data_IF_420476906377
#
_entry.id   IF_420476906377
#
_cell.length_a   1.000
_cell.length_b   1.000
_cell.length_c   1.000
_cell.angle_alpha   90.00
_cell.angle_beta   90.00
_cell.angle_gamma   90.00
#
_symmetry.space_group_name_H-M   'P 1'
#
loop_
_entity.id
_entity.type
_entity.pdbx_description
1 polymer ?
#
# COMPACT_ATOMS: atom_id res chain seq x y z
N UNK A 1 -24.64 0.85 -4.64
CA UNK A 1 -24.71 1.62 -3.69
C UNK A 1 -24.03 2.80 -3.35
N UNK A 2 -24.55 4.14 -2.91
CA UNK A 2 -24.00 5.31 -3.36
C UNK A 2 -22.66 5.11 -1.75
N UNK A 3 -22.15 5.98 -1.87
CA UNK A 3 -20.48 6.06 -1.30
C UNK A 3 -21.52 5.95 0.29
N UNK A 4 -21.55 5.36 0.94
CA UNK A 4 -21.84 4.77 2.71
C UNK A 4 -21.02 6.10 3.52
N UNK A 5 -21.86 7.67 3.34
CA UNK A 5 -20.51 8.69 4.02
C UNK A 5 -20.71 7.93 5.09
N UNK A 6 -19.10 8.27 6.03
CA UNK A 6 -18.65 7.51 6.61
C UNK A 6 -19.28 7.99 8.03
N UNK A 7 -19.49 6.97 8.87
CA UNK A 7 -20.55 7.00 9.87
C UNK A 7 -20.31 7.96 11.30
N UNK A 8 -18.80 8.87 10.73
CA UNK A 8 -18.39 9.79 11.59
C UNK A 8 -17.89 11.16 11.75
N UNK A 9 -18.33 12.23 12.28
CA UNK A 9 -17.73 13.44 11.54
C UNK A 9 -16.80 13.71 12.53
N UNK A 10 -15.49 14.78 12.12
CA UNK A 10 -14.53 15.68 13.08
C UNK A 10 -15.34 16.26 13.84
N UNK A 11 -14.67 16.79 14.84
CA UNK A 11 -14.86 17.66 16.29
C UNK A 11 -13.65 18.40 16.38
N UNK A 12 -12.77 18.89 15.19
CA UNK A 12 -11.74 19.69 15.14
C UNK A 12 -12.11 21.20 15.46
N UNK A 13 -11.78 21.96 16.71
CA UNK A 13 -11.83 23.20 16.78
C UNK A 13 -11.08 24.23 15.70
N UNK A 14 -9.67 23.49 15.28
CA UNK A 14 -9.18 24.12 14.61
C UNK A 14 -8.87 23.25 13.33
N UNK A 15 -9.86 23.12 12.48
CA UNK A 15 -9.50 22.12 11.26
C UNK A 15 -8.69 22.58 10.52
N UNK A 16 -7.50 21.63 10.22
CA UNK A 16 -7.02 21.60 9.26
C UNK A 16 -6.26 20.26 8.72
N UNK A 17 -5.29 19.86 7.64
CA UNK A 17 -4.22 19.16 7.44
C UNK A 17 -3.27 19.10 8.83
N UNK A 18 -3.41 17.62 8.95
CA UNK A 18 -2.24 17.51 10.45
C UNK A 18 -1.25 16.67 10.25
N UNK A 19 -0.18 16.91 9.74
CA UNK A 19 0.84 15.81 10.10
C UNK A 19 1.42 15.45 11.19
N UNK A 20 2.28 14.46 11.30
CA UNK A 20 2.60 13.12 12.48
C UNK A 20 3.77 12.79 12.00
N UNK A 21 4.98 13.05 13.01
CA UNK A 21 6.08 12.21 13.10
C UNK A 21 6.60 11.65 14.22
N UNK A 22 7.05 10.28 14.31
CA UNK A 22 7.25 9.80 15.67
C UNK A 22 8.03 8.59 15.13
N UNK A 23 8.89 8.63 16.24
CA UNK A 23 10.16 7.17 16.33
C UNK A 23 9.43 6.22 16.53
N UNK A 24 9.19 4.69 15.72
CA UNK A 24 8.71 3.63 16.10
C UNK A 24 9.10 2.82 17.48
N UNK A 25 10.62 3.23 17.93
CA UNK A 25 10.98 3.01 18.85
C UNK A 25 10.20 3.67 20.51
N UNK A 26 9.76 5.18 20.34
CA UNK A 26 9.28 5.77 20.95
C UNK A 26 7.69 5.70 21.08
N UNK A 27 7.06 4.59 20.06
CA UNK A 27 5.71 4.34 19.74
C UNK A 27 5.55 3.01 21.42
N UNK A 28 6.61 1.92 20.49
CA UNK A 28 6.53 0.74 20.84
C UNK A 28 8.54 0.55 21.43
N UNK A 29 8.46 0.75 23.20
CA UNK A 29 9.47 0.06 23.65
C UNK A 29 10.44 -1.34 23.12
N UNK A 30 9.18 -2.14 22.38
CA UNK A 30 9.55 -3.10 22.10
C UNK A 30 10.43 -3.51 20.85
N UNK A 31 10.21 -2.53 20.08
CA UNK A 31 10.50 -2.50 18.49
C UNK A 31 12.52 -2.59 18.40
N UNK A 32 12.80 -3.08 17.60
CA UNK A 32 13.96 -3.55 17.47
C UNK A 32 14.31 -3.28 15.84
N UNK A 33 15.78 -3.36 15.88
CA UNK A 33 16.56 -3.32 14.43
C UNK A 33 17.15 -4.77 14.67
N UNK A 34 16.78 -4.95 12.99
CA UNK A 34 17.54 -5.99 12.11
C UNK A 34 18.81 -5.85 11.28
N UNK A 35 20.17 -5.81 12.10
CA UNK A 35 20.96 -5.44 11.24
C UNK A 35 21.20 -6.67 10.18
N UNK A 36 21.04 -7.97 10.30
CA UNK A 36 21.24 -9.13 9.34
C UNK A 36 20.31 -8.92 8.32
N UNK A 37 19.10 -8.09 8.08
CA UNK A 37 18.46 -7.88 7.22
C UNK A 37 18.96 -6.37 6.69
N UNK A 38 19.70 -5.45 7.34
CA UNK A 38 20.24 -4.02 7.04
C UNK A 38 18.42 -3.42 7.64
N UNK A 39 17.98 -3.26 8.25
CA UNK A 39 17.02 -3.02 8.87
C UNK A 39 17.14 -2.20 10.10
N UNK A 40 17.72 -0.80 10.15
CA UNK A 40 18.18 -0.27 11.32
C UNK A 40 17.57 0.81 11.84
N UNK A 41 17.56 1.88 13.48
CA UNK A 41 17.00 2.34 13.71
C UNK A 41 17.83 3.90 13.64
N UNK A 42 19.23 3.60 13.12
CA UNK A 42 19.81 5.07 13.01
C UNK A 42 20.84 4.66 11.99
N UNK A 43 21.07 5.75 11.16
CA UNK A 43 22.02 5.48 9.81
C UNK A 43 23.14 7.29 10.41
N UNK A 44 24.61 6.78 10.19
CA UNK A 44 25.52 7.89 10.27
C UNK A 44 24.86 8.65 11.12
N UNK A 45 24.94 8.34 12.49
CA UNK A 45 24.50 9.50 13.68
C UNK A 45 23.01 9.68 13.87
N UNK A 46 21.98 9.53 12.79
CA UNK A 46 20.72 9.81 12.84
C UNK A 46 19.70 8.68 13.36
N UNK A 47 18.93 8.93 13.66
CA UNK A 47 17.57 8.10 13.96
C UNK A 47 16.75 8.08 12.53
N UNK A 48 16.11 6.83 12.39
CA UNK A 48 15.89 6.87 10.99
C UNK A 48 14.42 5.93 11.21
N UNK A 49 13.95 5.06 12.18
CA UNK A 49 13.04 4.75 12.82
C UNK A 49 11.46 5.19 12.29
N UNK A 50 11.66 6.44 11.69
CA UNK A 50 10.14 6.87 11.90
C UNK A 50 9.34 6.72 10.90
N UNK A 51 8.23 7.04 12.04
CA UNK A 51 7.31 6.32 11.11
C UNK A 51 5.97 8.07 10.60
N UNK A 52 5.07 7.86 9.82
CA UNK A 52 4.66 9.19 9.53
C UNK A 52 3.31 8.97 9.52
N UNK A 53 2.19 9.69 9.69
CA UNK A 53 0.42 9.58 9.48
C UNK A 53 0.17 11.13 8.92
N UNK A 54 -0.91 11.48 8.28
CA UNK A 54 -1.40 12.45 8.21
C UNK A 54 -3.06 12.46 8.13
N UNK A 55 -4.26 13.49 8.43
CA UNK A 55 -5.33 13.52 8.12
C UNK A 55 -5.75 14.69 8.32
N UNK A 56 -6.69 15.30 7.22
CA UNK A 56 -7.15 16.79 6.86
C UNK A 56 -8.77 16.68 7.70
N UNK A 57 -8.88 17.36 8.17
CA UNK A 57 -9.98 17.85 9.55
C UNK A 57 -11.07 19.09 8.74
N UNK A 58 -10.60 19.31 7.65
CA UNK A 58 -11.29 20.04 6.72
C UNK A 58 -12.33 19.19 5.82
N UNK A 59 -12.03 18.13 5.30
CA UNK A 59 -12.77 17.31 4.69
C UNK A 59 -13.33 15.82 5.01
N UNK A 60 -14.99 15.94 4.55
CA UNK A 60 -15.34 14.54 5.16
C UNK A 60 -14.86 13.68 5.14
N UNK A 61 -15.28 12.86 6.35
CA UNK A 61 -13.93 11.04 6.76
C UNK A 61 -14.97 10.72 5.39
N UNK A 62 -13.91 9.18 5.04
CA UNK A 62 -14.33 8.40 4.57
C UNK A 62 -14.49 7.38 5.45
N UNK A 63 -13.47 7.26 6.64
CA UNK A 63 -13.75 5.78 7.47
C UNK A 63 -12.95 5.06 6.96
N UNK A 64 -11.48 5.29 5.94
CA UNK A 64 -10.70 4.47 5.29
C UNK A 64 -9.02 5.00 6.28
N UNK A 65 -8.59 3.80 6.65
CA UNK A 65 -6.73 3.99 6.58
C UNK A 65 -6.41 3.41 5.67
N UNK A 66 -5.38 4.37 5.27
CA UNK A 66 -4.58 3.85 3.98
C UNK A 66 -3.32 3.77 5.39
N UNK A 67 -2.49 1.96 4.92
CA UNK A 67 -0.86 1.63 5.29
C UNK A 67 -0.39 1.77 4.40
N UNK A 68 0.84 3.06 3.99
CA UNK A 68 1.89 2.90 2.84
C UNK A 68 3.11 2.07 3.13
N UNK A 69 3.36 0.99 2.32
CA UNK A 69 4.21 0.22 2.80
C UNK A 69 5.56 0.46 1.36
N UNK A 70 5.56 1.73 1.71
CA UNK A 70 7.19 2.22 0.72
C UNK A 70 7.84 3.47 1.88
N UNK A 71 8.92 4.04 1.55
CA UNK A 71 9.21 5.31 2.14
C UNK A 71 8.02 6.67 2.07
N UNK A 72 8.06 6.97 2.94
CA UNK A 72 7.23 8.33 3.37
C UNK A 72 6.89 9.19 1.61
N UNK A 73 6.08 9.07 1.25
CA UNK A 73 5.61 10.12 -0.05
C UNK A 73 4.58 11.15 0.83
N UNK A 74 4.83 12.94 1.01
CA UNK A 74 4.01 13.40 1.03
C UNK A 74 3.05 13.98 0.16
N UNK A 75 3.49 13.91 -1.37
CA UNK A 75 2.72 14.05 -2.20
C UNK A 75 1.87 13.49 -2.32
N UNK A 76 1.91 12.13 -2.10
CA UNK A 76 0.69 10.52 -2.08
C UNK A 76 0.06 11.20 -0.72
N UNK A 77 0.31 11.59 0.34
CA UNK A 77 -0.03 11.86 1.48
C UNK A 77 -0.98 12.93 1.62
N UNK A 78 -1.22 13.95 0.88
CA UNK A 78 -1.46 15.05 0.32
C UNK A 78 -2.88 14.68 -0.37
N UNK A 79 -2.76 13.50 -1.62
CA UNK A 79 -3.95 13.31 -2.03
C UNK A 79 -4.78 12.44 -1.09
N UNK A 80 -4.31 11.64 -0.30
CA UNK A 80 -5.12 10.36 0.03
C UNK A 80 -6.04 11.54 1.57
N UNK A 81 -4.96 12.47 2.12
CA UNK A 81 -5.90 13.27 3.35
C UNK A 81 -6.56 14.28 2.48
N UNK A 82 -6.22 14.85 0.87
CA UNK A 82 -7.83 15.24 0.49
C UNK A 82 -8.96 14.52 -0.37
N UNK A 83 -8.82 13.31 -0.25
CA UNK A 83 -9.11 12.41 -0.75
C UNK A 83 -10.60 11.72 0.64
N UNK A 84 -10.55 12.20 2.12
CA UNK A 84 -10.91 12.48 3.19
C UNK A 84 -10.45 11.03 3.63
N UNK A 85 -8.96 10.31 3.43
CA UNK A 85 -8.67 9.69 3.93
C UNK A 85 -7.80 9.39 5.48
N UNK A 86 -7.76 8.82 6.39
CA UNK A 86 -6.15 8.57 7.09
C UNK A 86 -5.03 8.32 6.12
N UNK A 87 -4.06 8.43 6.50
CA UNK A 87 -3.11 7.70 6.03
C UNK A 87 -2.09 7.45 7.17
N UNK A 88 -0.84 6.69 6.97
CA UNK A 88 0.52 6.37 7.84
C UNK A 88 0.90 5.24 7.25
N UNK A 89 2.38 5.70 7.34
CA UNK A 89 3.57 5.09 7.02
C UNK A 89 4.83 4.56 8.13
N UNK A 90 4.97 3.32 8.24
CA UNK A 90 5.44 2.59 9.18
C UNK A 90 7.00 2.18 8.76
N UNK A 91 7.76 2.29 9.99
CA UNK A 91 8.90 1.67 9.86
C UNK A 91 8.96 0.05 10.12
N UNK A 92 8.68 -0.32 9.22
CA UNK A 92 8.52 -2.03 9.28
C UNK A 92 9.78 -3.22 9.07
N UNK A 93 10.15 -4.15 9.51
CA UNK A 93 11.47 -4.91 9.16
C UNK A 93 10.98 -5.17 7.83
N UNK A 94 11.92 -4.41 6.74
CA UNK A 94 11.49 -4.53 5.66
C UNK A 94 13.23 -4.53 4.54
N UNK A 95 13.71 -4.84 5.13
CA UNK A 95 15.07 -4.34 4.51
C UNK A 95 15.87 -5.61 3.72
N UNK A 96 15.09 -6.97 3.90
CA UNK A 96 15.20 -8.39 3.70
C UNK A 96 14.86 -8.29 2.32
N UNK A 97 14.75 -6.99 1.66
CA UNK A 97 14.23 -7.34 -0.16
C UNK A 97 15.36 -7.04 -0.86
N UNK A 98 16.43 -6.27 -0.32
CA UNK A 98 18.14 -6.19 -1.26
C UNK A 98 18.75 -7.07 -1.15
N UNK A 99 18.50 -8.16 -0.31
CA UNK A 99 19.59 -9.38 0.05
C UNK A 99 18.79 -11.07 -0.59
N UNK A 100 17.69 -11.10 -0.48
CA UNK A 100 16.63 -11.70 -0.98
C UNK A 100 15.48 -11.69 -2.29
N UNK A 101 15.93 -12.28 -3.33
CA UNK A 101 15.82 -11.71 -4.39
C UNK A 101 15.75 -12.69 -5.87
N UNK A 102 16.87 -13.22 -5.92
CA UNK A 102 17.49 -13.72 -7.10
C UNK A 102 17.01 -14.84 -7.90
N UNK A 103 17.00 -16.35 -6.92
CA UNK A 103 17.35 -17.23 -7.80
C UNK A 103 16.40 -18.81 -7.11
N UNK A 104 15.44 -18.55 -6.57
CA UNK A 104 14.50 -19.64 -6.29
C UNK A 104 13.63 -19.55 -5.19
N UNK A 105 12.06 -20.04 -5.86
CA UNK A 105 10.88 -19.94 -5.00
C UNK A 105 10.88 -20.99 -3.83
N UNK A 106 12.17 -21.79 -3.64
CA UNK A 106 11.99 -22.53 -2.89
C UNK A 106 11.44 -23.59 -3.37
N UNK A 107 11.72 -24.80 -2.30
CA UNK A 107 10.68 -26.30 -2.56
C UNK A 107 9.35 -26.16 -3.03
N UNK A 108 9.00 -25.45 -2.23
CA UNK A 108 7.10 -25.19 -2.12
C UNK A 108 6.64 -24.37 -3.10
N UNK A 109 7.87 -23.93 -3.82
CA UNK A 109 7.06 -22.60 -4.62
C UNK A 109 7.17 -20.98 -4.07
N UNK A 110 7.40 -20.86 -2.51
CA UNK A 110 6.48 -19.80 -2.10
C UNK A 110 7.56 -19.01 -1.29
N UNK A 111 8.85 -19.23 -1.17
CA UNK A 111 9.75 -18.42 -0.38
C UNK A 111 10.15 -17.10 0.23
N UNK A 112 9.63 -16.28 -1.42
CA UNK A 112 10.34 -14.79 -0.60
C UNK A 112 8.64 -13.97 -0.65
N UNK A 113 7.19 -15.19 -0.69
CA UNK A 113 6.11 -15.18 -0.06
C UNK A 113 5.93 -15.00 1.05
N UNK A 114 6.95 -16.32 1.72
CA UNK A 114 6.44 -16.12 3.22
C UNK A 114 7.87 -15.56 3.98
N UNK A 115 8.65 -15.07 3.20
CA UNK A 115 9.58 -13.67 3.89
C UNK A 115 8.45 -12.51 4.06
N UNK A 116 8.01 -11.96 2.87
CA UNK A 116 6.87 -10.96 2.61
C UNK A 116 5.58 -11.02 3.94
N UNK A 117 5.54 -12.45 4.13
CA UNK A 117 4.12 -12.80 5.50
C UNK A 117 4.83 -12.17 6.75
N UNK A 118 5.66 -12.69 6.59
CA UNK A 118 6.55 -12.83 8.20
C UNK A 118 6.84 -11.34 8.37
N UNK A 119 7.69 -10.82 7.05
CA UNK A 119 7.80 -8.99 7.84
C UNK A 119 6.60 -8.55 8.10
N UNK A 120 5.38 -8.66 7.11
CA UNK A 120 4.15 -8.15 7.48
C UNK A 120 3.58 -8.25 8.56
N UNK A 121 3.43 -9.60 9.31
CA UNK A 121 2.75 -10.30 10.60
C UNK A 121 3.84 -10.43 11.44
N UNK A 122 4.94 -10.51 11.48
CA UNK A 122 5.99 -10.54 12.70
C UNK A 122 5.72 -12.19 12.97
N UNK A 123 5.72 -12.91 12.26
CA UNK A 123 5.02 -14.35 12.53
C UNK A 123 5.97 -15.41 11.96
N UNK A 124 6.32 -16.25 12.44
CA UNK A 124 7.58 -16.85 11.60
C UNK A 124 7.01 -18.12 10.76
N UNK A 125 7.46 -17.50 9.39
CA UNK A 125 6.86 -18.02 7.99
C UNK A 125 8.16 -18.83 6.87
N UNK A 126 8.99 -18.00 7.64
CA UNK A 126 10.25 -18.43 6.53
C UNK A 126 11.68 -18.66 7.24
N UNK A 127 12.20 -19.38 7.31
CA UNK A 127 13.73 -20.15 7.79
C UNK A 127 14.41 -19.40 7.54
N UNK A 128 14.44 -18.37 6.68
CA UNK A 128 15.70 -17.30 6.52
C UNK A 128 16.00 -15.86 7.26
N UNK A 129 14.72 -15.47 7.85
CA UNK A 129 14.25 -14.58 8.22
C UNK A 129 13.95 -14.72 9.77
N UNK A 130 14.24 -13.98 10.93
CA UNK A 130 13.31 -14.12 12.03
C UNK A 130 12.98 -12.66 12.77
N UNK A 131 11.70 -12.39 12.27
CA UNK A 131 11.22 -10.88 12.36
C UNK A 131 9.85 -11.03 13.06
N UNK A 132 10.13 -10.94 14.83
CA UNK A 132 9.14 -10.69 16.10
C UNK A 132 7.95 -9.76 15.41
N UNK A 133 6.95 -10.10 16.40
CA UNK A 133 5.97 -9.71 16.00
C UNK A 133 5.81 -7.82 16.31
N UNK A 134 6.65 -6.88 17.16
CA UNK A 134 6.79 -5.90 17.14
C UNK A 134 7.14 -5.42 15.66
N UNK A 135 8.06 -5.81 15.59
CA UNK A 135 8.40 -5.05 14.07
C UNK A 135 7.96 -5.33 12.88
N UNK A 136 7.10 -6.36 12.85
CA UNK A 136 6.13 -6.48 11.88
C UNK A 136 5.16 -5.28 11.22
N UNK A 137 4.98 -5.32 10.02
CA UNK A 137 4.16 -4.14 9.50
C UNK A 137 2.64 -4.13 10.71
N UNK A 138 2.35 -5.60 10.67
CA UNK A 138 0.39 -5.20 11.37
C UNK A 138 0.87 -4.41 12.71
N UNK A 139 1.92 -4.61 13.44
CA UNK A 139 1.91 -4.98 14.92
C UNK A 139 2.18 -3.29 15.28
N UNK A 140 3.30 -2.49 14.00
CA UNK A 140 3.98 -1.19 14.05
C UNK A 140 2.42 -0.10 13.61
N UNK A 141 1.59 -0.67 12.80
CA UNK A 141 0.51 -0.26 12.35
C UNK A 141 -0.92 0.19 13.67
N UNK A 142 -0.94 -1.05 14.33
CA UNK A 142 -1.44 -0.97 15.42
C UNK A 142 -1.05 -0.02 16.36
N UNK A 143 0.07 0.16 16.84
CA UNK A 143 0.65 0.61 18.07
C UNK A 143 0.61 2.26 17.62
N UNK A 144 0.74 2.65 16.19
CA UNK A 144 1.00 4.05 15.50
C UNK A 144 -0.31 4.39 15.46
N UNK A 145 -1.23 3.96 15.47
CA UNK A 145 -3.14 4.44 15.42
C UNK A 145 -3.14 4.07 16.94
N UNK A 146 -3.21 3.44 17.70
CA UNK A 146 -3.33 3.58 19.51
C UNK A 146 -2.72 4.99 20.02
N UNK A 147 -1.25 5.30 19.30
CA UNK A 147 -0.47 6.39 19.87
C UNK A 147 -1.74 7.55 19.07
N UNK A 148 -1.70 7.50 17.75
CA UNK A 148 -2.18 8.48 17.28
C UNK A 148 -3.83 8.81 17.75
N UNK A 149 -4.61 7.87 18.35
CA UNK A 149 -5.84 8.21 19.22
C UNK A 149 -5.80 8.93 20.87
N UNK A 150 -4.13 8.92 20.98
CA UNK A 150 -4.25 9.49 22.32
C UNK A 150 -3.55 10.91 21.70
N UNK A 151 -2.80 10.87 21.10
CA UNK A 151 -1.89 12.13 20.63
C UNK A 151 -3.10 13.65 19.83
N UNK A 152 -4.11 12.57 18.96
CA UNK A 152 -4.92 13.69 18.30
C UNK A 152 -6.46 13.04 18.00
N UNK A 153 -7.31 13.37 19.40
CA UNK A 153 -8.29 12.45 19.05
C UNK A 153 -9.39 12.91 18.15
N UNK A 154 -9.02 14.35 17.68
CA UNK A 154 -9.84 15.41 16.71
C UNK A 154 -9.93 14.66 15.64
N UNK A 155 -8.30 13.48 14.90
CA UNK A 155 -8.59 12.66 13.93
C UNK A 155 -9.53 11.49 14.02
N UNK A 156 -10.09 11.08 15.67
CA UNK A 156 -10.98 10.28 15.64
C UNK A 156 -10.00 8.53 15.21
N UNK A 157 -9.03 8.48 15.26
CA UNK A 157 -7.97 7.44 15.05
C UNK A 157 -8.18 6.39 15.27
N UNK A 158 -8.90 6.50 16.90
CA UNK A 158 -9.45 5.11 17.45
C UNK A 158 -10.79 4.14 16.33
N UNK A 159 -11.41 4.64 15.58
CA UNK A 159 -12.49 4.33 14.24
C UNK A 159 -11.82 3.19 13.47
N UNK A 160 -10.51 2.58 13.57
CA UNK A 160 -9.53 2.13 12.82
C UNK A 160 -9.33 0.86 13.65
N UNK A 161 -9.43 0.74 15.04
CA UNK A 161 -9.16 -0.04 15.93
C UNK A 161 -10.50 -1.53 16.09
N UNK A 162 -10.09 -2.85 15.97
CA UNK A 162 -10.84 -3.60 16.35
C UNK A 162 -11.85 -3.56 17.56
N UNK A 163 -12.75 -3.83 17.81
CA UNK A 163 -13.66 -4.50 19.03
C UNK A 163 -12.09 -4.44 20.31
N UNK A 164 -12.06 -3.93 21.69
CA UNK A 164 -11.02 -3.78 22.42
C UNK A 164 -9.93 -3.44 22.13
N UNK A 165 -9.71 -2.82 21.15
CA UNK A 165 -8.18 -2.07 21.13
C UNK A 165 -7.25 -3.27 20.66
N UNK A 166 -6.67 -4.24 20.27
CA UNK A 166 -6.14 -4.76 20.60
C UNK A 166 -5.21 -5.29 18.96
N UNK A 167 -6.01 -4.84 18.14
CA UNK A 167 -5.87 -4.98 16.60
C UNK A 167 -6.31 -4.08 15.76
N UNK A 168 -6.44 -3.98 14.57
CA UNK A 168 -6.76 -3.26 13.49
C UNK A 168 -8.46 -3.48 12.94
N UNK A 169 -9.25 -2.91 12.92
CA UNK A 169 -10.02 -2.73 11.94
C UNK A 169 -9.86 -3.11 10.15
N UNK A 170 -9.51 -4.29 10.43
CA UNK A 170 -8.41 -4.78 8.59
C UNK A 170 -9.64 -4.37 7.71
N UNK A 171 -11.18 -4.63 7.75
CA UNK A 171 -12.15 -4.45 6.66
C UNK A 171 -12.10 -2.53 6.41
N UNK A 172 -11.23 -2.02 7.52
CA UNK A 172 -11.58 -0.35 7.13
C UNK A 172 -10.16 -0.03 6.62
N UNK A 173 -9.31 -1.06 6.30
CA UNK A 173 -7.41 -0.80 5.89
C UNK A 173 -7.53 -0.95 4.73
N UNK A 174 -6.95 -0.05 3.84
CA UNK A 174 -6.17 -0.48 2.33
C UNK A 174 -4.82 -0.47 2.72
N UNK A 175 -4.47 -1.16 2.52
CA UNK A 175 -3.24 -1.69 2.20
C UNK A 175 -2.66 -1.29 0.37
N UNK A 176 -1.40 -0.50 0.43
CA UNK A 176 -1.13 -0.02 -0.79
C UNK A 176 0.28 0.20 -0.55
N UNK A 177 1.01 0.16 -1.80
CA UNK A 177 2.19 -0.10 -2.08
C UNK A 177 3.20 0.41 -3.10
N UNK A 178 4.10 0.93 -3.42
CA UNK A 178 5.04 0.64 -4.85
C UNK A 178 5.93 -0.70 -5.05
N UNK A 179 5.75 -1.12 -5.93
CA UNK A 179 7.27 -2.24 -6.19
C UNK A 179 7.48 -3.19 -4.75
N UNK A 180 7.82 -3.13 -4.18
CA UNK A 180 8.34 -4.11 -3.05
C UNK A 180 6.82 -3.74 -1.99
N UNK A 181 6.66 -2.66 -1.80
CA UNK A 181 5.76 -2.37 -1.34
C UNK A 181 4.16 -3.62 -1.63
N UNK A 182 4.36 -3.01 -3.14
CA UNK A 182 2.88 -3.15 -3.66
C UNK A 182 2.98 -4.91 -3.78
N UNK A 183 3.93 -5.61 -4.12
CA UNK A 183 4.00 -6.90 -3.87
C UNK A 183 3.54 -7.65 -2.12
N UNK A 184 4.26 -6.76 -1.21
CA UNK A 184 3.78 -7.12 0.08
C UNK A 184 2.29 -6.83 0.61
N UNK A 185 1.99 -5.71 0.04
CA UNK A 185 0.79 -5.68 0.02
C UNK A 185 -0.37 -6.62 -0.74
N UNK A 186 0.01 -7.11 -1.57
CA UNK A 186 -0.76 -8.18 -2.42
C UNK A 186 -0.69 -9.63 -1.44
N UNK A 187 0.87 -9.63 -0.64
CA UNK A 187 0.98 -11.83 -0.34
C UNK A 187 0.54 -11.00 1.02
N UNK A 188 0.23 -9.98 1.97
CA UNK A 188 -0.72 -9.61 3.15
C UNK A 188 -1.99 -9.84 2.74
N UNK A 189 -2.58 -9.34 2.18
CA UNK A 189 -3.80 -9.25 1.65
C UNK A 189 -4.60 -10.89 1.39
N UNK A 190 -3.78 -11.33 0.48
CA UNK A 190 -4.09 -12.85 0.59
C UNK A 190 -4.67 -13.76 1.90
N UNK A 191 -3.58 -13.49 2.96
CA UNK A 191 -3.30 -13.85 3.90
C UNK A 191 -4.60 -13.45 4.93
N UNK A 192 -4.42 -11.77 5.00
CA UNK A 192 -5.56 -11.33 6.12
C UNK A 192 -6.56 -10.05 5.20
N UNK A 193 -7.92 -10.35 5.20
CA UNK A 193 -8.81 -10.32 4.32
C UNK A 193 -8.58 -8.15 5.22
N UNK A 194 -8.40 -7.30 4.06
CA UNK A 194 -8.86 -5.81 4.34
C UNK A 194 -9.66 -5.37 3.40
N UNK A 195 -9.86 -3.90 3.46
CA UNK A 195 -10.70 -3.19 2.81
C UNK A 195 -10.48 -2.87 1.62
N UNK A 196 -9.54 -2.80 0.72
CA UNK A 196 -8.87 -2.68 -0.16
C UNK A 196 -7.12 -2.49 -0.40
N UNK A 197 -6.91 -3.00 -1.46
CA UNK A 197 -5.48 -3.38 -1.74
C UNK A 197 -4.87 -2.32 -2.93
N UNK A 198 -3.92 -1.44 -3.15
CA UNK A 198 -4.01 -0.78 -4.31
C UNK A 198 -1.94 -1.15 -4.16
N UNK A 199 -1.86 -1.63 -5.75
CA UNK A 199 -0.67 -1.95 -6.30
C UNK A 199 -0.01 -1.14 -7.05
N UNK A 200 0.92 -0.73 -6.87
CA UNK A 200 1.42 0.26 -7.88
C UNK A 200 2.82 -0.03 -8.30
N UNK A 201 2.72 -0.38 -9.55
CA UNK A 201 4.63 -0.89 -10.46
C UNK A 201 4.64 -2.48 -9.52
N UNK A 202 3.51 -3.53 -9.84
CA UNK A 202 3.82 -4.58 -8.70
C UNK A 202 2.31 -5.20 -9.20
N UNK A 203 2.57 -6.82 -8.56
CA UNK A 203 3.05 -7.32 -7.54
C UNK A 203 4.45 -8.08 -8.53
N UNK A 204 5.78 -8.33 -7.56
CA UNK A 204 7.04 -9.18 -8.39
C UNK A 204 6.28 -10.61 -7.97
N UNK A 205 7.85 -11.75 -7.93
CA UNK A 205 7.93 -12.60 -7.29
C UNK A 205 7.53 -13.74 -8.17
N UNK A 206 8.15 -13.40 -9.87
CA UNK A 206 7.98 -13.97 -11.18
C UNK A 206 7.97 -15.62 -11.00
N UNK A 207 9.02 -16.09 -10.59
CA UNK A 207 9.01 -17.41 -10.33
C UNK A 207 7.88 -18.04 -8.47
N UNK A 208 7.57 -17.57 -8.38
CA UNK A 208 6.42 -18.07 -7.34
C UNK A 208 5.20 -18.18 -7.84
N UNK A 209 4.62 -19.13 -6.96
CA UNK A 209 3.13 -19.66 -6.55
C UNK A 209 2.26 -18.64 -5.76
N UNK A 210 2.57 -18.19 -4.78
CA UNK A 210 1.73 -17.67 -4.18
C UNK A 210 0.33 -16.61 -4.40
N UNK A 211 1.05 -16.05 -5.89
CA UNK A 211 -0.19 -15.26 -6.19
C UNK A 211 -1.31 -16.02 -6.52
N UNK A 212 -1.52 -16.69 -6.83
CA UNK A 212 -2.93 -18.30 -6.76
C UNK A 212 -3.10 -18.86 -5.56
N UNK A 213 -2.39 -18.43 -4.47
CA UNK A 213 -3.71 -18.93 -3.34
C UNK A 213 -4.45 -18.24 -3.07
N UNK A 214 -5.26 -19.08 -2.18
CA UNK A 214 -6.99 -19.07 -1.79
C UNK A 214 -6.93 -17.12 -0.92
N UNK A 215 -7.27 -16.45 -1.59
CA UNK A 215 -7.78 -14.99 -1.03
C UNK A 215 -8.18 -14.79 -0.07
N UNK A 216 -8.02 -14.37 1.37
CA UNK A 216 -8.33 -13.92 2.21
C UNK A 216 -9.59 -12.99 1.75
N UNK A 217 -8.82 -11.74 1.16
CA UNK A 217 -9.50 -10.47 0.61
C UNK A 217 -9.94 -10.75 -0.65
N UNK A 218 -11.57 -10.78 -0.74
CA UNK A 218 -11.79 -10.44 -2.34
C UNK A 218 -11.15 -10.07 -3.34
N UNK A 219 -11.18 -10.71 -4.24
CA UNK A 219 -10.53 -10.01 -5.84
C UNK A 219 -10.89 -8.62 -6.15
N UNK A 220 -12.18 -8.21 -5.89
CA UNK A 220 -12.63 -6.63 -6.35
C UNK A 220 -12.38 -5.91 -5.75
N UNK A 221 -11.83 -6.06 -4.47
CA UNK A 221 -10.97 -5.09 -3.54
C UNK A 221 -9.59 -4.74 -3.83
N UNK A 222 -9.09 -5.22 -5.13
CA UNK A 222 -7.48 -5.06 -5.69
C UNK A 222 -8.03 -3.96 -6.70
N UNK A 223 -6.78 -3.39 -6.90
CA UNK A 223 -6.78 -2.31 -7.82
C UNK A 223 -4.81 -2.44 -8.55
N UNK A 224 -4.68 -2.33 -9.62
CA UNK A 224 -3.81 -2.36 -10.06
C UNK A 224 -3.16 -0.83 -11.22
N UNK A 225 -2.22 -0.71 -11.34
CA UNK A 225 -1.82 0.27 -12.12
C UNK A 225 -0.17 0.36 -12.55
N UNK A 226 0.19 0.43 -13.55
CA UNK A 226 2.00 -0.06 -13.82
C UNK A 226 1.97 1.07 -15.18
N UNK A 227 2.96 1.36 -15.59
CA UNK A 227 3.64 1.92 -16.94
C UNK A 227 4.45 0.63 -17.66
N UNK A 228 3.49 0.92 -19.08
CA UNK A 228 3.94 -0.71 -20.16
C UNK A 228 5.76 -0.78 -20.13
N UNK A 229 6.39 0.39 -19.90
CA UNK A 229 7.95 0.63 -20.12
C UNK A 229 8.48 0.01 -18.62
N UNK A 230 8.13 -0.14 -17.51
CA UNK A 230 8.33 -0.47 -16.11
C UNK A 230 8.79 -1.75 -17.14
N UNK A 231 10.14 -2.30 -16.31
CA UNK A 231 10.82 -3.78 -16.36
C UNK A 231 10.40 -5.14 -16.15
N UNK A 232 9.49 -4.52 -15.18
CA UNK A 232 8.20 -5.49 -14.28
C UNK A 232 7.07 -6.08 -15.28
N UNK A 233 6.71 -4.91 -15.91
CA UNK A 233 5.41 -5.07 -17.00
C UNK A 233 6.28 -5.51 -18.41
N UNK A 234 7.66 -5.27 -18.62
CA UNK A 234 8.01 -5.92 -19.99
C UNK A 234 8.63 -7.29 -19.65
N UNK A 235 8.67 -7.40 -18.69
CA UNK A 235 9.32 -8.92 -18.00
C UNK A 235 8.08 -10.21 -17.64
N UNK A 236 7.11 -9.84 -17.85
CA UNK A 236 5.74 -9.82 -17.87
C UNK A 236 5.66 -10.44 -15.94
N UNK A 237 5.81 -9.53 -15.38
CA UNK A 237 5.85 -10.28 -13.79
C UNK A 237 4.61 -9.70 -13.85
N UNK A 238 4.23 -8.51 -13.78
CA UNK A 238 2.96 -8.21 -13.21
C UNK A 238 1.61 -8.32 -13.85
N UNK A 239 1.64 -8.17 -15.57
CA UNK A 239 0.92 -9.22 -16.19
C UNK A 239 0.19 -10.73 -16.07
N UNK A 240 1.45 -10.88 -15.37
CA UNK A 240 1.12 -12.73 -15.09
C UNK A 240 0.55 -12.87 -13.45
N UNK A 241 1.25 -11.76 -12.62
CA UNK A 241 0.60 -11.97 -11.34
C UNK A 241 -0.65 -11.29 -11.13
N UNK A 242 -1.04 -10.57 -12.12
CA UNK A 242 -2.70 -9.90 -11.88
C UNK A 242 -3.43 -10.74 -12.55
N UNK A 243 -3.27 -11.67 -13.36
CA UNK A 243 -3.86 -13.25 -13.67
C UNK A 243 -3.94 -14.14 -12.58
N UNK A 244 -2.82 -14.35 -12.05
CA UNK A 244 -2.97 -15.45 -10.76
C UNK A 244 -3.86 -14.96 -9.65
N UNK A 245 -3.82 -13.52 -9.59
CA UNK A 245 -4.74 -12.99 -8.78
C UNK A 245 -5.94 -12.95 -8.97
N UNK A 246 -6.73 -13.42 -10.06
CA UNK A 246 -7.51 -13.22 -10.96
C UNK A 246 -8.19 -12.02 -10.93
N UNK A 247 -7.52 -11.22 -11.03
CA UNK A 247 -7.87 -9.64 -11.80
C UNK A 247 -8.64 -9.39 -13.34
N UNK A 248 -8.45 -10.44 -14.18
CA UNK A 248 -8.97 -10.84 -15.32
C UNK A 248 -10.10 -10.98 -15.32
N UNK A 249 -10.88 -11.33 -14.01
CA UNK A 249 -12.28 -12.20 -14.28
C UNK A 249 -12.78 -10.92 -13.76
N UNK A 250 -12.54 -9.54 -13.54
CA UNK A 250 -13.21 -8.31 -13.14
C UNK A 250 -13.66 -7.30 -14.52
N UNK A 251 -13.05 -7.75 -15.57
CA UNK A 251 -12.71 -6.94 -16.69
C UNK A 251 -11.77 -6.74 -17.57
N UNK A 252 -11.27 -5.91 -18.52
CA UNK A 252 -10.00 -5.65 -19.27
C UNK A 252 -8.76 -5.19 -18.61
N UNK A 253 -7.74 -5.49 -19.05
CA UNK A 253 -6.99 -4.33 -19.04
C UNK A 253 -7.08 -2.79 -19.88
N UNK A 254 -6.79 -1.83 -18.77
CA UNK A 254 -7.07 -0.88 -19.52
C UNK A 254 -6.23 0.16 -19.76
N UNK A 255 -5.66 0.88 -20.34
CA UNK A 255 -4.36 2.13 -20.91
C UNK A 255 -5.81 3.73 -20.51
N UNK A 256 -5.13 3.96 -19.75
CA UNK A 256 -5.50 5.37 -18.98
C UNK A 256 -5.46 6.48 -19.60
N UNK A 257 -4.20 6.60 -20.48
CA UNK A 257 -4.14 7.68 -21.52
C UNK A 257 -4.80 7.57 -22.58
N UNK A 258 -5.96 6.62 -22.62
CA UNK A 258 -7.18 6.75 -23.97
C UNK A 258 -8.10 6.19 -23.49
N UNK A 259 -8.59 6.73 -22.31
CA UNK A 259 -9.81 5.78 -21.46
C UNK A 259 -9.76 6.76 -20.03
N UNK A 260 -10.78 7.70 -20.24
CA UNK A 260 -11.25 8.52 -19.00
C UNK A 260 -11.95 7.87 -17.92
N UNK A 261 -11.49 8.28 -16.67
CA UNK A 261 -12.15 7.15 -14.97
C UNK A 261 -13.83 7.53 -15.34
N UNK A 262 -14.81 6.55 -15.28
CA UNK A 262 -13.86 5.57 -14.17
C UNK A 262 -13.13 4.14 -14.83
N UNK A 263 -12.59 4.03 -16.25
CA UNK A 263 -11.85 3.08 -16.47
C UNK A 263 -12.50 2.05 -16.61
N UNK A 264 -14.14 2.01 -17.72
CA UNK A 264 -15.05 1.08 -17.61
C UNK A 264 -15.12 0.44 -15.54
N UNK A 265 -14.61 0.67 -14.58
CA UNK A 265 -14.82 0.11 -13.24
C UNK A 265 -13.42 -1.06 -13.34
N UNK A 266 -12.12 -0.99 -14.28
CA UNK A 266 -10.90 -1.91 -13.98
C UNK A 266 -10.56 -2.08 -12.86
N UNK A 267 -10.02 -3.37 -12.54
CA UNK A 267 -8.99 -3.54 -11.63
C UNK A 267 -7.38 -3.56 -11.78
N UNK A 268 -7.29 -3.27 -13.22
CA UNK A 268 -6.34 -3.31 -14.13
C UNK A 268 -5.56 -2.68 -15.15
N UNK A 269 -5.19 -1.39 -14.21
CA UNK A 269 -4.78 -0.14 -15.37
C UNK A 269 -3.31 -0.28 -15.73
N UNK A 270 -3.18 0.43 -16.92
CA UNK A 270 -1.58 0.38 -16.89
C UNK A 270 -2.03 2.18 -17.93
N UNK A 271 -0.48 2.53 -18.14
CA UNK A 271 -0.05 3.89 -18.67
C UNK A 271 1.41 3.53 -19.89
N UNK A 272 0.90 4.29 -20.46
CA UNK A 272 2.04 4.12 -22.21
C UNK A 272 2.42 6.03 -22.14
N UNK A 273 2.53 6.57 -21.14
CA UNK A 273 2.67 8.28 -21.21
C UNK A 273 4.08 8.51 -21.36
N UNK A 274 4.35 9.41 -21.99
CA UNK A 274 5.78 9.39 -22.66
C UNK A 274 6.82 10.15 -21.41
N UNK A 275 7.63 8.95 -21.44
CA UNK A 275 8.37 8.84 -20.01
C UNK A 275 10.30 8.80 -20.62
N UNK A 276 10.45 9.04 -22.07
CA UNK A 276 11.41 9.35 -22.69
C UNK A 276 12.36 8.03 -23.07
N UNK A 277 11.44 6.91 -23.08
CA UNK A 277 12.20 6.03 -22.97
C UNK A 277 12.67 5.15 -21.72
N UNK A 278 12.88 5.69 -20.83
CA UNK A 278 13.61 5.84 -19.52
C UNK A 278 12.66 4.87 -18.75
N UNK A 279 12.84 3.80 -18.49
CA UNK A 279 12.62 2.30 -17.42
C UNK A 279 12.80 2.70 -16.35
N UNK A 280 13.49 2.91 -15.66
CA UNK A 280 13.83 3.52 -14.17
C UNK A 280 12.00 4.96 -13.95
N UNK A 281 12.05 5.89 -14.90
CA UNK A 281 11.54 6.92 -15.17
C UNK A 281 9.76 6.04 -14.75
N UNK A 282 9.61 4.81 -15.74
CA UNK A 282 8.75 4.43 -15.72
C UNK A 282 8.11 3.98 -14.90
N UNK A 283 9.27 2.83 -13.94
CA UNK A 283 8.77 2.05 -12.71
C UNK A 283 8.36 3.35 -11.81
N UNK A 284 8.33 4.49 -11.31
CA UNK A 284 8.34 5.21 -10.48
C UNK A 284 7.02 6.56 -11.22
N UNK A 285 6.30 6.69 -12.34
CA UNK A 285 5.77 7.22 -13.12
C UNK A 285 4.05 7.35 -12.34
N UNK A 286 3.94 6.23 -11.99
CA UNK A 286 2.65 5.62 -11.32
C UNK A 286 2.31 5.68 -9.83
N UNK A 287 3.51 6.90 -9.55
CA UNK A 287 3.33 7.39 -8.32
C UNK A 287 3.34 9.04 -8.10
N UNK A 288 2.84 9.91 -7.18
CA UNK A 288 2.89 10.97 -7.22
C UNK A 288 4.58 11.33 -6.86
N UNK A 289 5.15 12.51 -7.60
CA UNK A 289 6.68 12.33 -7.36
C UNK A 289 6.97 13.25 -8.56
N UNK A 290 8.79 12.57 -8.62
CA UNK A 290 9.38 13.11 -9.51
C UNK A 290 9.95 12.45 -10.75
N UNK A 291 9.01 11.56 -10.94
CA UNK A 291 8.93 10.61 -12.06
C UNK A 291 7.79 10.87 -12.66
N UNK A 292 6.87 10.72 -12.35
CA UNK A 292 5.36 10.99 -12.24
C UNK A 292 5.21 12.03 -13.84
N UNK A 293 4.27 11.31 -14.85
CA UNK A 293 4.11 12.23 -15.83
C UNK A 293 3.02 13.75 -15.60
N UNK A 294 3.55 14.74 -16.12
CA UNK A 294 3.00 16.00 -16.23
C UNK A 294 2.71 16.70 -17.04
N UNK A 295 1.45 17.22 -18.10
CA UNK A 295 1.38 18.02 -18.82
C UNK A 295 2.78 19.21 -19.13
N UNK A 296 2.43 20.35 -20.15
CA UNK A 296 3.16 21.14 -20.26
C UNK A 296 2.88 22.30 -18.94
N UNK A 297 1.74 22.26 -18.39
CA UNK A 297 1.38 23.26 -16.98
C UNK A 297 1.83 22.76 -15.94
N UNK A 298 2.43 21.74 -15.87
CA UNK A 298 2.87 20.51 -14.85
C UNK A 298 2.34 20.02 -13.92
N UNK A 299 0.62 20.10 -14.58
CA UNK A 299 -0.52 19.21 -13.92
C UNK A 299 -0.03 17.69 -13.83
N UNK A 300 -0.39 16.74 -12.91
CA UNK A 300 -0.15 15.37 -13.26
C UNK A 300 -1.18 14.51 -14.01
N UNK A 301 -0.96 14.20 -15.32
CA UNK A 301 -1.62 13.22 -16.02
C UNK A 301 -2.35 12.50 -15.16
N UNK A 302 -1.79 11.64 -14.23
CA UNK A 302 -2.42 10.45 -13.84
C UNK A 302 -3.02 10.88 -12.26
N UNK A 303 -3.09 12.25 -12.17
CA UNK A 303 -4.21 12.47 -10.97
C UNK A 303 -5.52 12.23 -10.64
N UNK A 304 -6.31 11.27 -11.75
CA UNK A 304 -7.98 11.27 -12.10
C UNK A 304 -7.43 9.71 -11.54
N UNK A 305 -6.40 8.99 -11.85
CA UNK A 305 -6.03 7.60 -11.55
C UNK A 305 -5.65 7.18 -10.27
N UNK A 306 -5.07 7.99 -9.86
CA UNK A 306 -4.80 8.17 -7.86
C UNK A 306 -6.11 8.23 -7.17
N UNK A 307 -6.58 8.55 -7.59
CA UNK A 307 -8.35 9.39 -7.09
C UNK A 307 -9.14 8.37 -6.98
N UNK A 308 -9.20 7.44 -8.50
CA UNK A 308 -10.14 6.16 -9.13
C UNK A 308 -9.38 4.80 -7.51
N UNK A 309 -7.92 4.98 -8.31
CA UNK A 309 -7.42 3.75 -7.29
C UNK A 309 -8.19 3.40 -5.84
N UNK A 310 -8.14 4.34 -5.42
CA UNK A 310 -8.19 5.15 -3.39
C UNK A 310 -9.66 4.63 -2.90
N UNK A 311 -10.13 5.46 -3.93
CA UNK A 311 -12.02 6.25 -3.90
C UNK A 311 -12.79 5.04 -4.15
N UNK A 312 -12.68 4.39 -6.21
CA UNK A 312 -13.76 3.89 -6.52
C UNK A 312 -14.25 2.88 -5.81
N UNK A 313 -15.42 2.42 -5.62
CA UNK A 313 -16.76 1.48 -5.24
C UNK A 313 -15.86 0.17 -5.20
N UNK A 314 -15.99 -0.81 -4.44
CA UNK A 314 -14.88 -2.35 -4.44
C UNK A 314 -16.20 -3.49 -5.29
N UNK A 315 -17.36 -2.74 -5.09
CA UNK A 315 -18.51 -3.34 -6.22
C UNK A 315 -18.98 -3.46 -7.38
N UNK A 316 -18.35 -1.65 -7.72
CA UNK A 316 -18.42 -1.66 -9.19
C UNK A 316 -17.77 -2.29 -9.65
N UNK A 317 -17.85 -3.26 -10.90
CA UNK A 317 -17.35 -4.09 -11.46
C UNK A 317 -17.69 -4.43 -12.88
N UNK A 318 -17.12 -4.04 -14.17
CA UNK A 318 -17.43 -5.02 -15.34
C UNK A 318 -18.45 -6.32 -15.26
N UNK A 319 -19.86 -6.99 -15.18
CA UNK A 319 -20.01 -7.88 -15.53
C UNK A 319 -19.55 -8.61 -16.52
N UNK A 320 -19.21 -9.60 -16.17
CA UNK A 320 -18.73 -10.60 -17.41
C UNK A 320 -19.94 -10.56 -18.39
N UNK A 321 -19.75 -10.37 -19.18
CA UNK A 321 -20.19 -10.85 -20.39
C UNK A 321 -19.78 -11.69 -20.86
#
# INVERSE_FOLDING_TARGET
>A
MAEEKSPFTYNDPAPKKHDFKERSSKIDPRAMAHAEIEFVFEKAGKAVDWENASVDTRVAPRGMLVIWLMGYNSQLFDRLTGYGLHAIQVHYANGWFGKFGKESPGPDGKLLGKIRLEAATGEDFSDLVSIPKPDGMKERALKFVQWLGKKHPQGRWEYFLAPGGNDLNWERVIVAGSSHGSTTAARFAIHQKVGRVVMLCGPRDQLENWQGLKSATPVNRFFAFSHVLDGGWKGDHYPRSWQMLGLNQLGPLVNVDRMAAPYGNSRRLITDADVKGDEKKAHGAVTPGGSAVKDASGKYLHEPVWKYLFTHPVEQRLEAK
#
